data_IF_342302769593
#
_entry.id   IF_342302769593
#
_cell.length_a   1.000
_cell.length_b   1.000
_cell.length_c   1.000
_cell.angle_alpha   90.00
_cell.angle_beta   90.00
_cell.angle_gamma   90.00
#
_symmetry.space_group_name_H-M   'P 1'
#
loop_
_entity.id
_entity.type
_entity.pdbx_description
1 polymer ?
#
# COMPACT_ATOMS: atom_id res chain seq x y z
N UNK A 1 -7.17 -57.60 13.76
CA UNK A 1 -8.13 -56.42 14.71
C UNK A 1 -7.34 -55.20 14.35
N UNK A 2 -8.13 -53.88 13.53
CA UNK A 2 -8.04 -53.00 13.39
C UNK A 2 -7.70 -52.15 13.95
N UNK A 3 -6.76 -50.99 14.03
CA UNK A 3 -6.34 -49.29 13.91
C UNK A 3 -5.23 -49.17 13.81
N UNK A 4 -5.15 -48.05 13.22
CA UNK A 4 -6.30 -46.91 12.96
C UNK A 4 -4.96 -45.57 12.03
N UNK A 5 -5.21 -45.27 10.89
CA UNK A 5 -4.49 -44.36 10.19
C UNK A 5 -4.44 -42.69 10.68
N UNK A 6 -3.61 -42.23 11.52
CA UNK A 6 -3.72 -41.10 11.92
C UNK A 6 -4.32 -40.51 10.90
N UNK A 7 -4.76 -39.14 11.31
CA UNK A 7 -5.18 -38.16 10.37
C UNK A 7 -4.07 -37.43 9.61
N UNK A 8 -4.35 -37.37 8.57
CA UNK A 8 -3.66 -36.57 7.50
C UNK A 8 -3.30 -35.15 7.73
N UNK A 9 -2.23 -34.85 9.01
CA UNK A 9 -2.62 -33.62 9.02
C UNK A 9 -0.43 -33.34 8.85
N UNK A 10 -0.44 -31.85 8.04
CA UNK A 10 0.54 -31.75 7.49
C UNK A 10 1.73 -31.02 9.01
N UNK A 11 2.53 -31.64 9.10
CA UNK A 11 3.63 -31.40 10.04
C UNK A 11 4.41 -29.78 9.62
N UNK A 12 4.10 -29.35 8.85
CA UNK A 12 4.84 -28.06 8.11
C UNK A 12 3.90 -27.00 7.73
N UNK A 13 3.91 -26.06 8.83
CA UNK A 13 2.69 -24.61 7.96
C UNK A 13 3.49 -24.00 7.44
N UNK A 14 2.33 -24.23 5.84
CA UNK A 14 3.18 -23.17 4.75
C UNK A 14 3.63 -21.84 4.83
N UNK A 15 4.79 -21.75 4.92
CA UNK A 15 5.12 -20.06 5.13
C UNK A 15 4.18 -19.68 4.00
N UNK A 16 3.21 -18.77 4.32
CA UNK A 16 1.58 -17.71 3.47
C UNK A 16 3.06 -16.84 2.73
N UNK A 17 3.60 -16.62 2.17
CA UNK A 17 4.14 -15.01 1.61
C UNK A 17 2.86 -14.34 1.54
N UNK A 18 2.96 -13.58 1.86
CA UNK A 18 2.24 -12.36 2.21
C UNK A 18 1.61 -11.55 1.03
N UNK A 19 0.91 -11.51 -0.10
CA UNK A 19 0.49 -11.03 -1.11
C UNK A 19 0.95 -9.71 -1.36
N UNK A 20 2.32 -9.80 -1.87
CA UNK A 20 3.07 -8.28 -2.35
C UNK A 20 1.86 -6.86 -3.01
N UNK A 21 0.55 -7.81 -3.91
CA UNK A 21 -0.02 -7.09 -4.91
C UNK A 21 -1.10 -6.44 -4.12
N UNK A 22 -1.72 -5.71 -4.60
CA UNK A 22 -3.04 -5.14 -4.03
C UNK A 22 -3.19 -4.23 -2.55
N UNK A 23 -4.02 -4.01 -1.83
CA UNK A 23 -4.14 -3.88 -0.56
C UNK A 23 -3.55 -4.41 0.17
N UNK A 24 -2.15 -4.19 0.89
CA UNK A 24 -1.55 -4.68 1.87
C UNK A 24 -0.67 -3.98 2.69
N UNK A 25 -0.40 -3.92 3.91
CA UNK A 25 0.18 -3.06 4.53
C UNK A 25 1.56 -2.59 4.07
N UNK A 26 2.31 -2.87 3.03
CA UNK A 26 3.51 -2.52 2.97
C UNK A 26 3.00 -1.61 1.81
N UNK A 27 2.21 -1.50 0.87
CA UNK A 27 1.80 -1.08 -0.16
C UNK A 27 1.11 0.35 -0.04
N UNK A 28 0.38 0.01 1.52
CA UNK A 28 -0.39 1.21 2.30
C UNK A 28 0.80 2.19 2.89
N UNK A 29 1.25 1.96 3.27
CA UNK A 29 2.99 2.30 4.14
C UNK A 29 3.51 3.16 3.20
N UNK A 30 3.70 2.66 1.85
CA UNK A 30 4.49 3.22 0.84
C UNK A 30 4.05 4.42 0.44
N UNK A 31 2.52 4.45 -0.31
CA UNK A 31 1.20 5.28 -0.82
C UNK A 31 1.29 6.03 -0.20
N UNK A 32 1.08 6.25 1.07
CA UNK A 32 0.84 7.21 2.35
C UNK A 32 2.15 8.20 2.66
N UNK A 33 3.14 7.66 2.50
CA UNK A 33 4.50 8.11 2.47
C UNK A 33 4.82 9.18 1.19
N UNK A 34 4.41 9.00 0.08
CA UNK A 34 4.39 9.48 -1.34
C UNK A 34 3.41 10.58 -1.31
N UNK A 35 2.19 10.45 -0.89
CA UNK A 35 1.11 11.00 -0.58
C UNK A 35 1.26 12.48 0.59
N UNK A 36 2.33 11.88 0.93
CA UNK A 36 2.88 13.22 2.80
C UNK A 36 3.63 14.09 1.24
N UNK A 37 4.87 13.68 0.72
CA UNK A 37 5.79 13.76 -0.04
C UNK A 37 5.24 14.57 -1.15
N UNK A 38 4.26 14.17 -1.87
CA UNK A 38 3.13 14.88 -2.31
C UNK A 38 2.37 16.25 -2.40
N UNK A 39 1.78 15.88 -1.17
CA UNK A 39 0.98 17.25 -0.84
C UNK A 39 2.22 18.56 -0.14
N UNK A 40 3.41 18.10 0.53
CA UNK A 40 4.45 18.95 0.44
C UNK A 40 5.06 19.61 -0.61
N UNK A 41 5.05 19.08 -1.70
CA UNK A 41 5.43 19.48 -3.09
C UNK A 41 4.70 20.16 -3.36
N UNK A 42 3.01 19.77 -3.53
CA UNK A 42 2.31 20.95 -3.90
C UNK A 42 2.22 22.25 -3.38
N UNK A 43 2.41 22.22 -2.09
CA UNK A 43 2.75 23.56 -1.35
C UNK A 43 3.85 24.49 -1.62
N UNK A 44 4.36 23.62 -1.61
CA UNK A 44 6.06 24.49 -2.23
C UNK A 44 6.24 24.50 -3.52
N UNK A 45 5.56 24.09 -4.57
CA UNK A 45 5.10 24.71 -5.76
C UNK A 45 4.07 25.87 -5.89
N UNK A 46 3.26 25.77 -5.39
CA UNK A 46 2.17 26.80 -5.22
C UNK A 46 2.88 28.20 -4.67
N UNK A 47 3.26 28.02 -3.44
CA UNK A 47 4.21 29.38 -2.73
C UNK A 47 5.33 29.71 -3.99
N UNK A 48 5.75 29.01 -4.76
CA UNK A 48 6.88 29.59 -5.78
C UNK A 48 6.61 29.96 -6.83
N UNK A 49 4.67 29.62 -7.50
CA UNK A 49 4.70 30.15 -8.49
C UNK A 49 3.56 30.89 -9.00
N UNK A 50 2.75 31.20 -7.66
CA UNK A 50 1.84 32.18 -6.64
C UNK A 50 0.56 31.51 -7.62
N UNK A 51 0.22 30.14 -8.20
CA UNK A 51 -0.59 29.65 -8.55
C UNK A 51 -0.79 28.40 -8.74
N UNK A 52 -1.98 28.54 -7.72
CA UNK A 52 -2.51 27.45 -6.87
C UNK A 52 -3.03 26.05 -8.10
N UNK A 53 -2.91 24.99 -7.37
CA UNK A 53 -2.94 23.60 -8.00
C UNK A 53 -4.11 23.87 -9.47
N UNK A 54 -5.63 24.29 -9.25
CA UNK A 54 -6.76 24.40 -9.66
C UNK A 54 -6.40 25.53 -11.20
N UNK A 55 -5.40 26.33 -10.78
CA UNK A 55 -5.30 27.20 -12.15
C UNK A 55 -4.62 26.19 -13.14
N UNK A 56 -3.57 25.62 -12.69
CA UNK A 56 -3.50 24.37 -13.65
C UNK A 56 -4.19 23.60 -14.43
N UNK A 57 -5.36 23.15 -13.70
CA UNK A 57 -6.42 22.33 -14.32
C UNK A 57 -7.62 23.48 -15.02
N UNK A 58 -7.43 24.38 -15.41
CA UNK A 58 -8.36 25.49 -15.95
C UNK A 58 -8.71 26.60 -15.28
N UNK A 59 -9.53 25.80 -14.21
CA UNK A 59 -10.10 26.49 -12.88
C UNK A 59 -9.80 27.31 -11.99
N UNK A 60 -10.42 28.51 -12.48
CA UNK A 60 -9.93 30.27 -11.57
C UNK A 60 -11.19 30.42 -11.23
#
# INVERSE_FOLDING_TARGET
>A
MTQSQTPLQPTVTPKLSQPKFGFNDYAERLNGRAAMIGFALLLAIEYITDQGLLAWLGLR
#
